data_IF_288492639114
#
_entry.id   IF_288492639114
#
_cell.length_a   1.000
_cell.length_b   1.000
_cell.length_c   1.000
_cell.angle_alpha   90.00
_cell.angle_beta   90.00
_cell.angle_gamma   90.00
#
_symmetry.space_group_name_H-M   'P 1'
#
loop_
_entity.id
_entity.type
_entity.pdbx_description
1 polymer ?
#
# COMPACT_ATOMS: atom_id res chain seq x y z
N UNK A 1 -14.36 28.52 57.04
CA UNK A 1 -13.33 27.31 56.96
C UNK A 1 -13.39 26.45 56.21
N UNK A 2 -12.72 26.47 55.07
CA UNK A 2 -11.47 26.05 54.99
C UNK A 2 -11.21 24.31 53.84
N UNK A 3 -11.07 24.21 53.00
CA UNK A 3 -10.10 24.70 52.21
C UNK A 3 -10.19 24.17 50.53
N UNK A 4 -10.57 24.79 49.06
CA UNK A 4 -10.29 23.79 47.91
C UNK A 4 -9.11 23.77 47.72
N UNK A 5 -8.63 22.37 47.09
CA UNK A 5 -6.88 22.58 46.55
C UNK A 5 -7.10 22.17 44.71
N UNK A 6 -6.41 23.32 44.57
CA UNK A 6 -6.73 22.77 43.03
C UNK A 6 -4.65 23.96 42.64
N UNK A 7 -3.61 22.92 42.43
CA UNK A 7 -2.84 23.15 42.10
C UNK A 7 -2.53 22.55 40.34
N UNK A 8 -2.27 23.50 39.90
CA UNK A 8 -1.29 24.22 39.16
C UNK A 8 -0.38 24.25 38.10
N UNK A 9 -1.20 24.08 37.08
CA UNK A 9 -0.65 24.25 35.63
C UNK A 9 0.45 25.54 35.66
N UNK A 10 1.61 25.56 34.83
CA UNK A 10 2.48 26.84 35.51
C UNK A 10 2.20 27.17 33.86
N UNK A 11 2.01 28.50 33.84
CA UNK A 11 1.69 29.29 32.06
C UNK A 11 3.07 29.27 31.79
N UNK A 12 3.15 29.82 30.10
CA UNK A 12 4.32 29.93 29.46
C UNK A 12 3.64 31.89 28.97
N UNK A 13 4.66 32.64 29.15
CA UNK A 13 4.08 34.16 28.78
C UNK A 13 4.03 34.40 27.40
N UNK A 14 3.54 34.91 26.97
CA UNK A 14 2.87 35.75 25.98
C UNK A 14 4.08 37.23 25.67
N UNK A 15 4.72 37.11 24.66
CA UNK A 15 5.43 38.40 24.75
C UNK A 15 5.01 39.01 23.22
N UNK A 16 4.65 40.60 23.67
CA UNK A 16 4.29 41.77 22.25
C UNK A 16 5.32 43.01 21.96
N UNK A 17 5.65 43.32 20.87
CA UNK A 17 5.51 44.63 20.86
C UNK A 17 7.26 44.06 19.71
N UNK A 18 7.45 44.86 18.65
CA UNK A 18 7.39 45.83 18.20
C UNK A 18 8.85 45.92 17.99
N UNK A 19 9.77 46.74 16.52
CA UNK A 19 9.45 46.65 15.61
C UNK A 19 10.57 47.51 14.71
N UNK A 20 11.19 47.35 13.38
CA UNK A 20 12.00 47.70 12.51
C UNK A 20 13.46 47.69 12.93
N UNK A 21 14.13 47.19 11.19
CA UNK A 21 15.26 48.01 11.59
C UNK A 21 16.55 47.07 11.03
N UNK A 22 16.92 46.38 9.72
CA UNK A 22 17.50 46.57 8.61
C UNK A 22 18.99 45.33 8.76
N UNK A 23 19.01 44.68 8.27
CA UNK A 23 20.56 43.81 7.85
C UNK A 23 20.59 41.75 7.85
N UNK A 24 20.34 42.33 6.87
CA UNK A 24 21.18 40.71 5.70
C UNK A 24 20.12 39.37 5.69
N UNK A 25 19.20 38.94 5.11
CA UNK A 25 19.06 37.53 4.97
C UNK A 25 18.78 37.02 3.49
N UNK A 26 19.18 36.07 2.31
CA UNK A 26 18.87 36.01 1.01
C UNK A 26 17.52 35.91 1.06
N UNK A 27 16.64 36.07 0.07
CA UNK A 27 15.39 35.63 -0.19
C UNK A 27 15.05 34.99 -1.10
N UNK A 28 14.73 32.90 -1.62
CA UNK A 28 14.66 32.52 -3.13
C UNK A 28 13.36 33.34 -3.89
N UNK A 29 14.15 33.48 -4.71
CA UNK A 29 13.66 34.64 -6.11
C UNK A 29 12.31 33.44 -6.08
N UNK A 30 11.24 34.07 -6.64
CA UNK A 30 9.75 33.27 -7.12
C UNK A 30 10.11 33.21 -8.66
N UNK A 31 9.17 31.89 -9.11
CA UNK A 31 8.92 31.80 -10.94
C UNK A 31 7.84 32.32 -10.95
N UNK A 32 7.70 33.03 -12.02
CA UNK A 32 6.69 33.87 -12.48
C UNK A 32 6.07 32.73 -13.86
N UNK A 33 4.63 32.77 -13.60
CA UNK A 33 3.62 32.60 -14.82
C UNK A 33 3.94 31.46 -15.83
N UNK A 34 2.68 30.85 -15.95
CA UNK A 34 2.93 29.99 -17.23
C UNK A 34 2.88 30.75 -18.74
N UNK A 35 3.30 30.08 -19.57
CA UNK A 35 2.65 30.86 -20.93
C UNK A 35 3.46 29.35 -21.87
N UNK A 36 2.03 28.98 -22.30
CA UNK A 36 2.50 27.65 -23.78
C UNK A 36 3.22 28.93 -24.36
N UNK A 37 3.96 27.44 -25.30
CA UNK A 37 4.55 27.80 -27.27
C UNK A 37 5.40 26.68 -26.93
N UNK A 38 4.88 25.66 -28.22
CA UNK A 38 5.89 25.00 -28.61
C UNK A 38 6.37 25.40 -29.40
N UNK A 39 7.87 25.64 -29.66
CA UNK A 39 9.10 25.25 -30.43
C UNK A 39 10.54 24.31 -30.02
N UNK A 40 10.79 23.40 -30.47
CA UNK A 40 12.14 23.08 -30.80
C UNK A 40 13.08 23.83 -31.41
N UNK A 41 13.91 23.66 -30.76
CA UNK A 41 16.08 23.45 -31.25
C UNK A 41 16.72 23.33 -29.96
N UNK A 42 18.10 22.76 -30.54
CA UNK A 42 18.57 22.04 -31.10
C UNK A 42 19.43 21.13 -30.66
N UNK A 43 19.73 19.52 -31.42
CA UNK A 43 20.21 18.57 -31.20
C UNK A 43 21.51 18.94 -31.18
N UNK A 44 22.85 18.68 -30.19
CA UNK A 44 24.14 18.95 -30.20
C UNK A 44 24.31 17.46 -31.56
N UNK A 45 25.16 18.06 -32.72
CA UNK A 45 25.26 16.70 -33.70
C UNK A 45 26.27 15.65 -32.75
N UNK A 46 25.91 14.76 -32.25
CA UNK A 46 26.37 13.17 -31.83
C UNK A 46 27.54 13.68 -33.17
N UNK A 47 28.73 13.14 -33.14
CA UNK A 47 29.83 12.82 -34.20
C UNK A 47 29.39 11.76 -35.17
N UNK A 48 29.01 12.41 -36.39
CA UNK A 48 28.39 10.84 -37.19
C UNK A 48 28.88 9.94 -37.27
N UNK A 49 28.70 8.92 -36.45
CA UNK A 49 28.71 7.53 -36.26
C UNK A 49 28.66 7.02 -37.48
N UNK A 50 29.99 6.19 -38.24
CA UNK A 50 30.32 5.73 -39.56
C UNK A 50 29.42 4.36 -38.65
N UNK A 51 29.27 4.34 -40.72
CA UNK A 51 28.02 2.94 -40.84
C UNK A 51 28.40 1.41 -40.23
N UNK A 52 30.09 1.35 -40.11
CA UNK A 52 30.73 0.37 -39.26
C UNK A 52 29.72 0.83 -37.77
N UNK A 53 30.43 1.90 -36.94
CA UNK A 53 30.27 1.99 -35.93
C UNK A 53 28.37 1.83 -35.38
N UNK A 54 27.36 2.29 -36.47
CA UNK A 54 26.16 2.43 -36.39
C UNK A 54 25.77 0.89 -36.25
N UNK A 55 26.09 -0.29 -37.57
CA UNK A 55 26.04 -1.34 -37.21
C UNK A 55 26.39 -2.19 -36.19
N UNK A 56 27.89 -1.64 -35.79
CA UNK A 56 28.21 -2.55 -33.93
C UNK A 56 27.28 -1.69 -32.76
N UNK A 57 26.98 -0.90 -33.07
CA UNK A 57 25.82 -0.36 -31.66
C UNK A 57 24.41 -0.96 -32.16
N UNK A 58 23.88 -0.85 -33.22
CA UNK A 58 22.74 -1.98 -33.89
C UNK A 58 22.45 -3.19 -33.01
N UNK A 59 23.95 -3.98 -33.61
CA UNK A 59 24.09 -5.23 -33.02
C UNK A 59 24.25 -5.40 -31.67
N UNK A 60 25.50 -4.39 -30.58
CA UNK A 60 25.31 -4.68 -29.29
C UNK A 60 23.61 -4.35 -28.88
N UNK A 61 23.02 -3.28 -29.36
CA UNK A 61 21.85 -3.03 -28.70
C UNK A 61 20.46 -4.33 -28.93
N UNK A 62 21.05 -4.89 -29.67
CA UNK A 62 19.97 -5.70 -29.82
C UNK A 62 20.25 -6.90 -29.25
N UNK A 63 21.38 -7.73 -28.73
CA UNK A 63 22.40 -8.34 -27.98
C UNK A 63 22.04 -7.96 -26.50
N UNK A 64 22.12 -6.68 -26.39
CA UNK A 64 21.89 -5.83 -25.08
C UNK A 64 20.51 -5.96 -24.64
N UNK A 65 19.76 -5.70 -25.23
CA UNK A 65 17.84 -6.07 -25.00
C UNK A 65 17.79 -7.15 -24.30
N UNK A 66 18.29 -8.60 -25.29
CA UNK A 66 17.83 -9.74 -25.02
C UNK A 66 18.49 -9.89 -23.84
N UNK A 67 19.36 -9.59 -23.53
CA UNK A 67 20.37 -10.08 -22.49
C UNK A 67 19.65 -9.18 -21.15
N UNK A 68 19.18 -8.36 -21.14
CA UNK A 68 18.80 -7.13 -20.13
C UNK A 68 17.31 -7.80 -19.67
N UNK A 69 16.42 -8.18 -20.96
CA UNK A 69 15.03 -8.65 -20.74
C UNK A 69 15.22 -10.11 -20.33
N UNK A 70 16.05 -10.58 -20.45
CA UNK A 70 17.06 -11.92 -19.74
C UNK A 70 16.60 -11.81 -18.04
N UNK A 71 17.70 -10.84 -17.89
CA UNK A 71 18.08 -9.99 -16.89
C UNK A 71 17.17 -9.71 -15.41
N UNK A 72 15.98 -9.01 -16.35
CA UNK A 72 14.83 -8.85 -15.74
C UNK A 72 13.32 -9.67 -15.66
N UNK A 73 13.64 -11.22 -16.06
CA UNK A 73 12.64 -12.05 -15.90
C UNK A 73 13.08 -12.59 -14.80
N UNK A 74 11.68 -12.12 -14.03
CA UNK A 74 11.38 -12.82 -12.59
C UNK A 74 11.35 -14.61 -13.00
N UNK A 75 12.42 -14.87 -12.45
CA UNK A 75 12.47 -16.64 -12.70
C UNK A 75 11.14 -17.07 -11.87
N UNK A 76 10.46 -18.56 -11.87
CA UNK A 76 9.90 -18.99 -10.90
C UNK A 76 10.50 -19.39 -9.70
N UNK A 77 10.15 -19.67 -8.54
CA UNK A 77 10.25 -19.69 -7.30
C UNK A 77 10.22 -21.25 -6.77
N UNK A 78 11.47 -21.68 -6.57
CA UNK A 78 11.74 -23.15 -6.41
C UNK A 78 10.70 -23.69 -5.01
N UNK A 79 10.16 -24.59 -5.32
CA UNK A 79 8.93 -25.43 -4.95
C UNK A 79 9.51 -25.68 -3.21
N UNK A 80 8.73 -25.08 -2.35
CA UNK A 80 8.94 -25.19 -0.77
C UNK A 80 10.02 -24.13 -0.57
N UNK A 81 10.55 -22.89 -1.10
CA UNK A 81 11.36 -21.86 -0.83
C UNK A 81 10.19 -20.92 -0.40
N UNK A 82 10.75 -20.23 0.34
CA UNK A 82 10.15 -18.81 1.06
C UNK A 82 10.87 -17.60 0.39
N UNK A 83 9.98 -16.37 0.00
CA UNK A 83 11.61 -15.55 -0.63
C UNK A 83 11.64 -14.72 0.64
N UNK A 84 12.45 -13.54 0.87
CA UNK A 84 12.59 -12.56 1.35
C UNK A 84 11.50 -11.54 1.70
N UNK A 85 11.21 -10.89 2.23
CA UNK A 85 10.08 -9.70 2.09
C UNK A 85 10.88 -8.83 1.42
N UNK A 86 9.86 -8.10 0.57
CA UNK A 86 9.88 -6.95 -0.50
C UNK A 86 10.32 -5.64 0.67
N UNK A 87 10.78 -4.73 0.00
CA UNK A 87 11.12 -3.45 1.53
C UNK A 87 9.43 -2.75 1.14
N UNK A 88 8.95 -3.03 0.50
CA UNK A 88 7.22 -2.53 0.64
C UNK A 88 6.32 -3.21 1.93
N UNK A 89 7.14 -4.52 1.75
CA UNK A 89 6.49 -5.44 3.30
C UNK A 89 7.09 -5.17 4.26
N UNK A 90 8.34 -4.79 4.58
CA UNK A 90 9.00 -4.48 5.33
C UNK A 90 8.49 -3.26 6.02
N UNK A 91 8.45 -2.62 4.92
CA UNK A 91 8.11 -0.85 5.93
C UNK A 91 6.47 -1.50 6.32
N UNK A 92 5.54 -1.72 5.61
CA UNK A 92 4.36 -2.07 6.44
C UNK A 92 4.49 -2.99 7.35
N UNK A 93 4.94 -3.83 7.56
CA UNK A 93 5.54 -4.21 8.91
C UNK A 93 5.53 -3.55 10.29
N UNK A 94 6.55 -2.73 9.67
CA UNK A 94 7.18 -1.71 10.17
C UNK A 94 6.33 -0.90 11.13
N UNK A 95 5.72 -0.52 10.23
CA UNK A 95 4.43 0.67 10.25
C UNK A 95 3.39 -0.16 11.31
N UNK A 96 3.35 -1.53 11.18
CA UNK A 96 2.25 -1.89 12.02
C UNK A 96 3.23 -2.25 13.41
N UNK A 97 4.57 -2.27 13.54
CA UNK A 97 4.85 -2.64 14.94
C UNK A 97 4.88 -1.04 15.31
N UNK A 98 5.29 0.00 14.76
CA UNK A 98 5.04 1.48 15.41
C UNK A 98 3.58 1.87 15.38
N UNK A 99 2.56 1.52 15.27
CA UNK A 99 1.40 1.80 15.49
C UNK A 99 0.13 0.77 15.51
N UNK A 100 0.27 -0.07 16.18
CA UNK A 100 -0.71 -1.25 16.06
C UNK A 100 -1.99 -1.36 16.01
N UNK A 101 -2.55 -1.84 15.35
CA UNK A 101 -3.87 -2.35 15.38
C UNK A 101 -5.02 -0.75 14.68
N UNK A 102 -3.37 -0.45 13.79
CA UNK A 102 -4.84 0.29 12.80
C UNK A 102 -5.17 -0.06 10.99
N UNK A 103 -6.41 0.51 10.88
CA UNK A 103 -6.75 -0.07 9.06
C UNK A 103 -6.32 0.90 8.29
N UNK A 104 -5.10 1.69 8.82
CA UNK A 104 -5.18 2.67 7.24
C UNK A 104 -3.96 2.14 6.54
N UNK A 105 -3.49 1.21 6.21
CA UNK A 105 -3.31 -0.14 5.37
C UNK A 105 -4.04 -0.44 4.42
N UNK A 106 -5.80 -0.65 5.09
CA UNK A 106 -6.80 -1.50 4.65
C UNK A 106 -7.38 -1.18 3.48
N UNK A 107 -7.10 -1.89 2.42
CA UNK A 107 -8.10 -2.14 1.17
C UNK A 107 -9.71 -2.64 1.17
N UNK A 108 -10.41 -2.04 1.59
CA UNK A 108 -12.18 -2.25 1.66
C UNK A 108 -12.38 -2.48 0.17
N UNK A 109 -13.27 -3.32 -0.26
CA UNK A 109 -13.50 -3.39 -1.47
C UNK A 109 -15.00 -3.92 -1.00
N UNK A 110 -16.11 -3.09 -1.64
CA UNK A 110 -17.57 -4.08 -1.69
C UNK A 110 -18.08 -3.89 -3.28
N UNK A 111 -18.64 -4.87 -3.37
CA UNK A 111 -20.06 -4.61 -4.52
C UNK A 111 -21.14 -5.51 -4.09
N UNK A 112 -21.95 -4.90 -4.92
CA UNK A 112 -23.48 -4.86 -5.33
C UNK A 112 -23.79 -5.91 -6.15
N UNK A 113 -23.97 -7.02 -5.26
CA UNK A 113 -24.58 -8.24 -6.65
C UNK A 113 -26.16 -7.98 -6.44
N UNK A 114 -26.73 -7.93 -7.62
CA UNK A 114 -28.15 -8.27 -7.64
C UNK A 114 -28.59 -9.53 -8.83
N UNK A 115 -29.67 -10.08 -7.92
CA UNK A 115 -30.47 -11.20 -8.80
C UNK A 115 -30.10 -12.48 -7.52
N UNK A 116 -30.50 -13.98 -8.09
CA UNK A 116 -30.48 -14.87 -7.42
C UNK A 116 -28.79 -15.17 -7.43
N UNK A 117 -28.68 -15.34 -6.19
CA UNK A 117 -27.19 -15.78 -5.22
C UNK A 117 -26.82 -17.59 -4.87
N UNK A 118 -26.45 -17.87 -5.77
CA UNK A 118 -25.92 -19.01 -5.22
C UNK A 118 -24.92 -19.21 -4.16
N UNK A 119 -25.22 -19.09 -2.91
CA UNK A 119 -23.89 -19.22 -1.74
C UNK A 119 -23.10 -20.12 -1.94
N UNK A 120 -23.31 -21.16 -1.65
CA UNK A 120 -22.56 -22.34 -1.65
C UNK A 120 -21.62 -22.42 -2.70
N UNK A 121 -21.91 -21.80 -4.14
CA UNK A 121 -21.60 -21.70 -5.14
C UNK A 121 -20.25 -20.53 -4.88
N UNK A 122 -20.26 -19.34 -4.35
CA UNK A 122 -19.81 -18.21 -3.99
C UNK A 122 -18.77 -18.94 -3.02
N UNK A 123 -18.98 -19.66 -2.04
CA UNK A 123 -18.16 -20.07 -0.86
C UNK A 123 -17.12 -20.95 -1.73
N UNK A 124 -17.00 -21.93 -2.96
CA UNK A 124 -16.68 -22.71 -3.08
C UNK A 124 -15.49 -21.93 -4.08
N UNK A 125 -15.37 -20.95 -4.83
CA UNK A 125 -15.23 -19.89 -5.79
C UNK A 125 -13.87 -19.46 -4.57
N UNK A 126 -14.57 -18.82 -3.85
CA UNK A 126 -13.70 -17.84 -2.87
C UNK A 126 -12.65 -18.62 -1.99
N UNK A 127 -13.13 -20.11 -1.83
CA UNK A 127 -12.16 -21.14 -1.42
C UNK A 127 -10.85 -21.35 -2.54
N UNK A 128 -11.81 -21.22 -3.50
CA UNK A 128 -10.46 -21.66 -4.54
C UNK A 128 -9.30 -20.56 -4.69
N UNK A 129 -10.13 -19.30 -4.98
CA UNK A 129 -9.37 -18.42 -4.85
C UNK A 129 -7.76 -17.92 -4.12
N UNK A 130 -8.48 -18.52 -2.51
CA UNK A 130 -7.49 -18.43 -1.53
C UNK A 130 -6.66 -19.53 -1.21
N UNK A 131 -6.92 -20.71 -2.33
CA UNK A 131 -6.12 -21.84 -2.22
C UNK A 131 -5.14 -21.51 -3.16
N UNK A 132 -5.23 -20.67 -4.58
CA UNK A 132 -4.71 -20.67 -5.59
C UNK A 132 -3.63 -19.99 -5.22
N UNK A 133 -4.06 -18.68 -4.42
CA UNK A 133 -2.79 -17.27 -4.22
C UNK A 133 -2.68 -17.46 -3.23
N UNK A 134 -1.33 -17.54 -2.92
CA UNK A 134 -0.13 -17.35 -1.63
C UNK A 134 -0.11 -16.34 -0.78
N UNK A 135 -0.37 -15.08 -1.39
CA UNK A 135 -0.45 -13.55 -1.09
C UNK A 135 -1.69 -13.70 0.28
N UNK A 136 -2.64 -14.41 -0.14
CA UNK A 136 -4.02 -14.16 0.42
C UNK A 136 -4.37 -15.05 1.95
N UNK A 137 -3.15 -16.12 1.70
CA UNK A 137 -2.47 -17.03 2.69
C UNK A 137 -1.49 -16.52 3.74
N UNK A 138 -0.46 -15.41 3.25
CA UNK A 138 0.48 -14.95 3.99
C UNK A 138 0.46 -14.27 5.11
N UNK A 139 1.19 -14.48 5.89
CA UNK A 139 1.51 -14.14 7.42
C UNK A 139 2.84 -13.41 7.66
N UNK A 140 3.00 -12.55 8.22
CA UNK A 140 4.09 -11.95 8.53
C UNK A 140 4.77 -12.34 10.37
N UNK A 141 5.26 -13.16 10.99
CA UNK A 141 5.45 -13.21 12.28
C UNK A 141 6.57 -13.15 12.63
N UNK A 142 6.87 -12.39 13.52
CA UNK A 142 8.46 -12.17 13.97
C UNK A 142 9.16 -13.44 14.39
N UNK A 143 10.50 -13.14 13.90
CA UNK A 143 11.61 -14.22 14.49
C UNK A 143 11.70 -13.89 15.92
N UNK A 144 12.48 -14.88 16.55
CA UNK A 144 12.95 -14.33 17.98
C UNK A 144 14.22 -13.36 18.24
N UNK A 145 15.05 -12.52 17.01
CA UNK A 145 15.55 -11.96 16.70
C UNK A 145 14.78 -10.25 16.52
N UNK A 146 13.20 -10.50 16.41
CA UNK A 146 12.60 -9.29 15.91
C UNK A 146 12.27 -8.71 14.32
N UNK A 147 13.04 -10.01 13.38
CA UNK A 147 12.88 -9.30 12.32
C UNK A 147 11.58 -10.12 11.82
N UNK A 148 11.34 -9.17 10.70
CA UNK A 148 9.73 -10.03 9.84
C UNK A 148 10.13 -11.33 9.07
N UNK A 149 9.45 -11.96 9.27
CA UNK A 149 9.92 -13.31 7.91
C UNK A 149 8.18 -13.69 7.33
N UNK A 150 8.37 -14.00 5.89
CA UNK A 150 6.89 -14.33 5.39
C UNK A 150 6.87 -16.06 6.13
N UNK A 151 5.65 -16.35 5.90
CA UNK A 151 4.82 -17.43 6.35
C UNK A 151 3.37 -17.77 5.02
N UNK A 152 4.03 -19.04 4.69
CA UNK A 152 2.67 -19.23 3.78
C UNK A 152 1.91 -20.43 4.52
N UNK A 153 0.28 -20.15 4.92
CA UNK A 153 0.23 -21.21 5.42
C UNK A 153 -0.40 -21.88 4.58
N UNK A 154 -1.12 -23.49 4.68
CA UNK A 154 -1.78 -24.01 3.85
C UNK A 154 -3.25 -23.62 3.41
N UNK A 155 -3.59 -24.41 2.62
CA UNK A 155 -4.79 -24.02 2.06
C UNK A 155 -5.67 -24.22 2.88
N UNK A 156 -7.04 -23.16 3.38
CA UNK A 156 -7.92 -23.02 4.42
C UNK A 156 -9.32 -22.76 3.31
N UNK A 157 -10.66 -23.19 4.24
CA UNK A 157 -11.26 -22.53 3.61
C UNK A 157 -11.77 -21.09 4.43
N UNK A 158 -12.54 -20.20 3.24
CA UNK A 158 -12.44 -18.63 3.50
C UNK A 158 -13.66 -18.41 4.60
N UNK A 159 -12.96 -17.70 5.60
CA UNK A 159 -14.24 -17.12 6.47
C UNK A 159 -15.55 -15.90 5.54
N UNK A 160 -16.18 -16.62 4.61
CA UNK A 160 -17.15 -15.69 4.08
C UNK A 160 -18.10 -15.51 5.71
N UNK A 161 -18.60 -14.68 6.14
CA UNK A 161 -19.26 -14.12 6.99
C UNK A 161 -20.26 -13.79 6.56
N UNK A 162 -21.85 -14.00 6.96
CA UNK A 162 -23.03 -13.60 6.35
C UNK A 162 -23.87 -12.57 7.29
N UNK A 163 -24.93 -11.51 6.79
CA UNK A 163 -25.64 -10.82 7.65
C UNK A 163 -26.44 -10.19 7.26
N UNK A 164 -27.72 -9.76 7.55
CA UNK A 164 -28.94 -9.51 7.02
C UNK A 164 -28.96 -8.25 7.74
N UNK A 165 -29.06 -7.10 6.56
CA UNK A 165 -29.42 -5.61 6.63
C UNK A 165 -30.94 -5.05 6.58
N UNK A 166 -31.03 -4.31 7.40
CA UNK A 166 -32.51 -3.85 7.10
C UNK A 166 -32.86 -3.09 6.23
N UNK A 167 -31.56 -1.98 5.89
CA UNK A 167 -32.11 -1.13 4.39
C UNK A 167 -30.30 -0.85 4.35
N UNK A 168 -30.35 -0.35 3.13
CA UNK A 168 -28.80 0.18 2.23
C UNK A 168 -27.92 0.79 3.48
N UNK A 169 -28.86 1.80 4.41
CA UNK A 169 -28.00 2.63 5.25
C UNK A 169 -27.11 1.92 6.52
N UNK A 170 -27.64 0.15 6.82
CA UNK A 170 -27.54 -0.61 7.66
C UNK A 170 -26.32 -1.49 7.15
N UNK A 171 -26.84 -1.78 5.19
CA UNK A 171 -25.71 -2.74 4.64
C UNK A 171 -24.40 -1.45 4.67
N UNK A 172 -24.20 -0.31 4.31
CA UNK A 172 -22.83 0.35 4.47
C UNK A 172 -22.33 0.12 6.03
N UNK A 173 -23.13 0.93 6.80
CA UNK A 173 -22.44 0.47 8.18
C UNK A 173 -21.53 -0.48 8.38
N UNK A 174 -22.15 -1.60 8.06
CA UNK A 174 -21.97 -3.07 8.22
C UNK A 174 -20.23 -3.70 7.49
N UNK A 175 -20.65 -3.32 6.37
CA UNK A 175 -19.27 -2.67 5.21
C UNK A 175 -17.76 -1.45 5.59
N UNK A 176 -18.81 -0.93 6.24
CA UNK A 176 -17.52 0.50 6.87
C UNK A 176 -16.51 0.02 7.71
N UNK A 177 -17.42 -1.11 8.89
CA UNK A 177 -17.10 -1.68 10.19
C UNK A 177 -16.21 -2.94 10.11
N UNK A 178 -16.10 -3.47 8.97
CA UNK A 178 -15.66 -4.88 8.49
C UNK A 178 -13.89 -3.83 7.97
N UNK A 179 -14.22 -2.78 6.90
CA UNK A 179 -13.67 -2.37 6.28
C UNK A 179 -12.51 -1.60 7.41
N UNK A 180 -12.53 -1.63 8.63
CA UNK A 180 -12.17 -0.65 10.04
C UNK A 180 -11.37 -1.68 11.05
N UNK A 181 -11.59 -2.95 10.71
CA UNK A 181 -11.09 -4.18 11.51
C UNK A 181 -9.66 -3.86 11.25
N UNK A 182 -8.77 -3.73 12.05
CA UNK A 182 -7.24 -3.77 11.92
C UNK A 182 -6.99 -5.44 11.82
N UNK A 183 -5.88 -5.57 10.68
CA UNK A 183 -5.62 -6.86 10.74
C UNK A 183 -4.32 -7.40 11.37
N UNK A 184 -3.98 -8.39 12.54
CA UNK A 184 -3.17 -9.27 13.02
C UNK A 184 -2.03 -9.33 12.02
N UNK A 185 -0.91 -9.07 11.33
CA UNK A 185 0.05 -9.75 10.71
C UNK A 185 0.58 -10.78 10.74
N UNK A 186 0.82 -11.17 12.33
CA UNK A 186 1.26 -12.21 13.13
C UNK A 186 0.61 -13.61 12.73
N UNK A 187 -0.85 -13.67 12.97
CA UNK A 187 -1.49 -14.49 13.37
C UNK A 187 -2.19 -14.81 11.72
N UNK A 188 -2.56 -13.49 11.08
CA UNK A 188 -3.77 -13.69 10.09
C UNK A 188 -4.94 -13.69 10.58
N UNK A 189 -5.72 -14.33 9.27
CA UNK A 189 -5.82 -14.06 8.07
C UNK A 189 -5.62 -12.53 7.56
N UNK A 190 -4.97 -12.04 6.24
CA UNK A 190 -5.29 -10.72 6.20
C UNK A 190 -6.09 -10.78 5.26
N UNK A 191 -7.36 -11.19 5.19
CA UNK A 191 -8.88 -11.00 4.39
C UNK A 191 -9.21 -11.35 5.03
N UNK A 192 -10.70 -9.98 4.89
CA UNK A 192 -12.40 -10.86 6.05
C UNK A 192 -13.03 -10.48 4.63
N UNK A 193 -14.18 -11.60 4.64
CA UNK A 193 -15.15 -11.30 3.55
C UNK A 193 -16.63 -11.35 4.49
N UNK A 194 -17.57 -10.34 4.08
CA UNK A 194 -18.33 -10.01 4.33
C UNK A 194 -20.11 -10.18 3.02
N UNK A 195 -20.99 -11.18 3.09
CA UNK A 195 -21.96 -11.20 2.20
C UNK A 195 -23.18 -10.00 2.90
N UNK A 196 -23.33 -8.94 2.94
CA UNK A 196 -24.14 -8.71 3.34
C UNK A 196 -25.81 -8.96 2.89
N UNK A 197 -27.00 -9.33 3.03
CA UNK A 197 -28.27 -9.45 2.03
C UNK A 197 -29.10 -8.37 3.14
N UNK A 198 -29.68 -7.71 2.35
CA UNK A 198 -31.02 -6.36 2.06
C UNK A 198 -31.83 -7.33 2.09
N UNK A 199 -32.74 -6.92 2.89
CA UNK A 199 -34.39 -7.06 2.71
C UNK A 199 -34.73 -5.99 1.33
N UNK A 200 -35.56 -7.09 1.05
CA UNK A 200 -36.52 -6.46 -0.32
C UNK A 200 -37.55 -5.82 0.12
#
# INVERSE_FOLDING_TARGET
>A
MSSSSTDRFPGLPEDTGTDTGSGDRPAPAGSPARADSSASAAARPAASLSDAKRALLAQRLRGGRARARAAQAVARRPEGTVPPLSFAQERLWFMEQFAPGTAAYNIPVARRLRGPLDLPALRRALDAVVARHETLRTRYPATDDGRPVLEIAEPAPFDLRTADAEDEAHAARLVDELGALPFDLVTGPLMHGLLVRLAA
#
